data_IF_268286196870
#
_entry.id   IF_268286196870
#
_cell.length_a   1.000
_cell.length_b   1.000
_cell.length_c   1.000
_cell.angle_alpha   90.00
_cell.angle_beta   90.00
_cell.angle_gamma   90.00
#
_symmetry.space_group_name_H-M   'P 1'
#
loop_
_entity.id
_entity.type
_entity.pdbx_description
1 polymer ?
#
# COMPACT_ATOMS: atom_id res chain seq x y z
N UNK A 1 7.85 -12.09 -1.30
CA UNK A 1 8.15 -12.97 -2.37
C UNK A 1 8.48 -13.77 -2.33
N UNK A 2 9.99 -13.95 -3.10
CA UNK A 2 11.22 -15.04 -2.37
C UNK A 2 11.36 -15.47 -1.23
N UNK A 3 11.00 -14.95 0.00
CA UNK A 3 11.39 -15.56 1.20
C UNK A 3 9.80 -16.34 1.33
N UNK A 4 8.59 -15.84 0.92
CA UNK A 4 7.06 -16.55 1.27
C UNK A 4 7.28 -17.84 0.57
N UNK A 5 8.26 -17.53 -0.86
CA UNK A 5 8.07 -18.64 -1.53
C UNK A 5 8.81 -19.98 -0.73
N UNK A 6 10.26 -19.98 -0.42
CA UNK A 6 10.92 -20.45 0.45
C UNK A 6 10.51 -21.02 1.35
N UNK A 7 9.12 -20.24 2.08
CA UNK A 7 8.68 -20.51 2.95
C UNK A 7 7.24 -21.74 2.91
N UNK A 8 7.08 -22.23 1.30
CA UNK A 8 6.27 -22.69 1.11
C UNK A 8 4.75 -22.54 0.93
N UNK A 9 4.82 -21.26 0.93
CA UNK A 9 3.53 -20.57 0.71
C UNK A 9 3.41 -19.76 -0.65
N UNK A 10 2.34 -20.51 -0.98
CA UNK A 10 1.39 -20.49 -2.80
C UNK A 10 1.25 -19.36 -2.29
N UNK A 11 1.71 -18.26 -3.31
CA UNK A 11 1.36 -16.93 -4.14
C UNK A 11 0.45 -16.91 -5.00
N UNK A 12 -0.71 -16.34 -5.05
CA UNK A 12 -1.58 -16.02 -5.84
C UNK A 12 -1.09 -13.97 -6.26
N UNK A 13 -0.07 -13.78 -7.11
CA UNK A 13 -0.05 -11.99 -7.32
C UNK A 13 -0.84 -11.54 -7.67
N UNK A 14 -1.63 -10.59 -7.69
CA UNK A 14 -2.82 -9.59 -8.60
C UNK A 14 -1.72 -8.00 -8.13
N UNK A 15 -1.59 -7.31 -9.30
CA UNK A 15 -1.05 -6.49 -8.81
C UNK A 15 -1.21 -5.26 -10.36
N UNK A 16 -1.31 -4.22 -10.20
CA UNK A 16 -1.56 -3.10 -11.47
C UNK A 16 -0.35 -2.99 -11.64
N UNK A 17 -0.10 -2.62 -13.20
CA UNK A 17 0.98 -2.99 -13.82
C UNK A 17 0.71 -0.62 -14.75
N UNK A 18 2.03 -0.35 -14.32
CA UNK A 18 2.54 1.05 -14.87
C UNK A 18 3.26 1.04 -16.49
N UNK A 19 2.44 1.58 -17.51
CA UNK A 19 3.15 1.36 -18.98
C UNK A 19 4.39 1.33 -18.93
N UNK A 20 5.32 1.62 -17.81
CA UNK A 20 7.17 2.18 -17.99
C UNK A 20 7.88 1.26 -16.67
N UNK A 21 7.20 0.28 -16.05
CA UNK A 21 7.88 -0.79 -15.33
C UNK A 21 7.92 -1.77 -15.88
N UNK A 22 8.90 -2.37 -16.26
CA UNK A 22 9.75 -3.18 -17.29
C UNK A 22 8.34 -4.74 -16.97
N UNK A 23 8.81 -5.94 -17.91
CA UNK A 23 7.87 -7.54 -17.85
C UNK A 23 8.04 -8.01 -16.13
N UNK A 24 7.09 -8.26 -15.72
CA UNK A 24 7.05 -8.87 -14.49
C UNK A 24 7.16 -10.31 -14.45
N UNK A 25 8.19 -11.42 -15.86
CA UNK A 25 7.56 -12.26 -16.29
C UNK A 25 8.95 -12.93 -14.92
N UNK A 26 10.14 -12.65 -14.62
CA UNK A 26 10.63 -12.98 -13.15
C UNK A 26 9.71 -13.36 -12.13
N UNK A 27 8.52 -12.30 -12.22
CA UNK A 27 7.76 -13.00 -10.99
C UNK A 27 6.91 -14.28 -11.05
N UNK A 28 7.09 -14.90 -12.34
CA UNK A 28 6.35 -16.32 -12.57
C UNK A 28 6.54 -17.42 -11.75
N UNK A 29 8.43 -17.18 -11.57
CA UNK A 29 9.04 -18.42 -11.14
C UNK A 29 8.85 -18.51 -9.22
N UNK A 30 7.95 -17.45 -9.23
CA UNK A 30 7.78 -17.38 -6.87
C UNK A 30 6.23 -17.40 -7.13
N UNK A 31 5.22 -17.32 -7.95
CA UNK A 31 4.24 -17.33 -7.44
C UNK A 31 3.10 -18.70 -8.64
N UNK A 32 2.55 -18.90 -7.84
CA UNK A 32 1.61 -19.86 -8.45
C UNK A 32 0.58 -19.80 -9.12
N UNK A 33 0.21 -17.95 -9.77
CA UNK A 33 -0.26 -17.21 -10.18
C UNK A 33 0.03 -16.03 -10.45
N UNK A 34 -0.30 -15.18 -11.85
CA UNK A 34 0.42 -14.12 -11.64
C UNK A 34 -0.84 -13.24 -12.51
N UNK A 35 -1.80 -12.37 -11.99
CA UNK A 35 -2.65 -11.56 -12.58
C UNK A 35 -2.23 -9.91 -12.74
N UNK A 36 -2.76 -8.99 -13.72
CA UNK A 36 -2.00 -8.16 -14.02
C UNK A 36 -3.41 -7.22 -14.18
N UNK A 37 -3.29 -6.01 -13.96
CA UNK A 37 -4.38 -5.38 -14.13
C UNK A 37 -4.12 -3.47 -14.39
N UNK A 38 -4.92 -2.93 -14.70
CA UNK A 38 -4.67 -1.85 -15.28
C UNK A 38 -5.61 -0.55 -14.76
N UNK A 39 -4.84 0.64 -13.81
CA UNK A 39 -5.95 1.40 -13.09
C UNK A 39 -6.80 2.16 -14.04
N UNK A 40 -7.48 2.45 -13.11
CA UNK A 40 -8.16 3.69 -13.69
C UNK A 40 -8.08 5.09 -14.01
N UNK A 41 -7.99 5.53 -15.04
CA UNK A 41 -7.29 7.19 -15.48
C UNK A 41 -7.95 7.83 -14.42
N UNK A 42 -7.30 9.16 -14.13
CA UNK A 42 -7.85 10.40 -13.42
C UNK A 42 -9.16 10.88 -14.12
N UNK A 43 -9.83 10.58 -15.29
CA UNK A 43 -10.73 11.72 -15.73
C UNK A 43 -11.99 12.25 -15.00
N UNK A 44 -11.98 10.83 -13.73
CA UNK A 44 -13.28 11.35 -12.60
C UNK A 44 -12.90 11.78 -11.35
N UNK A 45 -11.35 11.70 -11.41
CA UNK A 45 -11.09 11.95 -9.44
C UNK A 45 -11.88 13.33 -9.32
N UNK A 46 -11.75 14.46 -9.92
CA UNK A 46 -12.01 15.32 -8.82
C UNK A 46 -13.58 15.49 -8.26
N UNK A 47 -14.57 14.82 -8.94
CA UNK A 47 -16.08 14.24 -8.08
C UNK A 47 -15.68 13.27 -7.54
N UNK A 48 -15.20 12.11 -7.21
CA UNK A 48 -14.95 11.25 -6.69
C UNK A 48 -15.06 11.69 -4.92
N UNK A 49 -15.54 10.65 -3.77
CA UNK A 49 -15.55 10.81 -2.78
C UNK A 49 -14.55 10.02 -2.19
N UNK A 50 -14.10 9.20 -2.72
CA UNK A 50 -12.73 8.66 -2.45
C UNK A 50 -11.67 9.11 -2.78
N UNK A 51 -10.57 8.56 -2.09
CA UNK A 51 -9.34 8.95 -2.56
C UNK A 51 -8.93 8.86 -3.71
N UNK A 52 -8.23 9.14 -4.74
CA UNK A 52 -7.76 8.63 -6.26
C UNK A 52 -6.88 7.58 -5.96
N UNK A 53 -5.69 7.27 -4.92
CA UNK A 53 -4.93 6.42 -4.70
C UNK A 53 -5.80 4.69 -4.66
N UNK A 54 -7.15 5.33 -3.74
CA UNK A 54 -7.64 4.34 -3.56
C UNK A 54 -8.38 3.76 -4.96
N UNK A 55 -9.32 4.64 -5.36
CA UNK A 55 -10.79 4.44 -6.73
C UNK A 55 -9.99 4.21 -7.73
N UNK A 56 -9.09 4.26 -7.79
CA UNK A 56 -7.88 4.22 -8.99
C UNK A 56 -7.77 2.67 -9.10
N UNK A 57 -8.14 1.95 -8.16
CA UNK A 57 -7.91 0.54 -8.22
C UNK A 57 -8.66 -0.52 -7.84
N UNK A 58 -9.90 -0.01 -7.93
CA UNK A 58 -11.17 -0.59 -8.10
C UNK A 58 -11.56 -1.49 -8.88
N UNK A 59 -11.09 -2.53 -9.38
CA UNK A 59 -11.30 -2.94 -11.00
C UNK A 59 -12.22 -4.19 -10.59
N UNK A 60 -13.30 -4.62 -11.59
CA UNK A 60 -14.09 -5.76 -11.44
C UNK A 60 -13.08 -7.20 -11.77
N UNK A 61 -12.58 -7.20 -12.53
CA UNK A 61 -11.65 -8.41 -12.78
C UNK A 61 -10.89 -8.76 -11.65
N UNK A 62 -10.49 -7.37 -11.04
CA UNK A 62 -9.65 -8.26 -9.43
C UNK A 62 -10.87 -8.75 -8.49
N UNK A 63 -11.69 -7.94 -8.60
CA UNK A 63 -12.62 -8.33 -8.13
C UNK A 63 -13.28 -9.93 -8.04
N UNK A 64 -13.72 -10.27 -9.17
CA UNK A 64 -14.04 -11.19 -9.42
C UNK A 64 -12.87 -12.20 -9.59
N UNK A 65 -11.58 -12.22 -9.27
CA UNK A 65 -10.66 -13.39 -9.72
C UNK A 65 -10.48 -13.41 -7.83
N UNK A 66 -10.72 -12.44 -7.11
CA UNK A 66 -10.41 -12.72 -5.49
C UNK A 66 -11.97 -13.62 -5.13
N UNK A 67 -12.85 -13.22 -5.40
CA UNK A 67 -14.14 -14.13 -5.07
C UNK A 67 -14.19 -15.39 -5.76
N UNK A 68 -13.60 -16.20 -6.33
CA UNK A 68 -13.17 -17.33 -7.04
C UNK A 68 -12.58 -18.24 -5.56
N UNK A 69 -11.95 -17.80 -4.37
CA UNK A 69 -11.60 -18.58 -3.49
C UNK A 69 -11.91 -17.81 -1.98
N UNK A 70 -11.48 -18.41 -1.07
CA UNK A 70 -11.28 -17.78 0.07
C UNK A 70 -10.44 -17.67 0.98
N UNK A 71 -8.35 -17.50 0.44
CA UNK A 71 -7.47 -17.73 0.58
C UNK A 71 -7.10 -16.31 1.15
N UNK A 72 -6.19 -16.14 2.30
CA UNK A 72 -5.85 -14.96 3.42
C UNK A 72 -5.67 -13.76 1.54
N UNK A 73 -5.62 -12.29 2.29
CA UNK A 73 -5.55 -11.85 1.41
C UNK A 73 -4.46 -10.57 2.18
N UNK A 74 -3.23 -10.34 1.48
CA UNK A 74 -2.55 -9.39 1.86
C UNK A 74 -2.65 -8.16 0.84
N UNK A 75 -2.81 -6.66 1.68
CA UNK A 75 -3.04 -5.82 0.57
C UNK A 75 -1.89 -5.00 1.03
N UNK A 76 -0.75 -4.56 -0.09
CA UNK A 76 0.16 -3.59 -0.21
C UNK A 76 -0.21 -2.27 -0.01
N UNK A 77 -0.47 -2.07 0.88
CA UNK A 77 -0.72 -0.17 1.00
C UNK A 77 -2.53 -0.12 0.75
N UNK A 78 -2.54 0.83 1.83
CA UNK A 78 -4.25 1.75 1.64
C UNK A 78 -4.76 1.61 0.45
N UNK A 79 -3.92 1.98 -0.74
CA UNK A 79 -4.47 1.85 -1.77
C UNK A 79 -4.56 0.97 -2.63
N UNK A 80 -4.83 -0.69 -1.90
CA UNK A 80 -5.40 -1.72 -2.58
C UNK A 80 -6.71 -1.99 -1.53
N UNK A 81 -7.05 -1.06 -0.39
CA UNK A 81 -8.45 -1.22 0.27
C UNK A 81 -9.40 -0.69 0.04
N UNK A 82 -9.42 -0.69 -1.73
CA UNK A 82 -11.03 -0.02 -1.88
C UNK A 82 -11.80 -1.05 -2.37
N UNK A 83 -11.55 -2.50 -2.85
CA UNK A 83 -11.74 -3.59 -3.07
C UNK A 83 -12.53 -4.29 -1.91
N UNK A 84 -12.02 -3.87 -0.62
CA UNK A 84 -12.73 -4.00 0.25
C UNK A 84 -14.51 -4.61 1.11
N UNK A 85 -14.56 -3.90 0.41
CA UNK A 85 -16.66 -3.68 0.24
C UNK A 85 -17.13 -5.20 -0.42
N UNK A 86 -16.01 -5.76 -1.49
CA UNK A 86 -16.63 -6.55 -2.18
C UNK A 86 -16.00 -8.16 -1.84
N UNK A 87 -15.39 -8.27 -0.27
CA UNK A 87 -14.79 -9.31 0.18
C UNK A 87 -15.57 -9.56 1.53
N UNK A 88 -16.22 -10.69 2.13
CA UNK A 88 -16.43 -11.21 3.42
C UNK A 88 -15.03 -11.58 4.00
N UNK A 89 -14.94 -10.13 4.94
CA UNK A 89 -14.43 -9.78 6.10
C UNK A 89 -14.64 -10.60 7.33
N UNK A 90 -15.71 -11.23 7.43
CA UNK A 90 -15.75 -12.08 8.80
C UNK A 90 -15.31 -13.34 8.67
N UNK A 91 -15.13 -13.83 7.57
CA UNK A 91 -14.61 -15.36 6.84
C UNK A 91 -13.25 -15.74 6.27
N UNK A 92 -13.41 -14.01 5.28
CA UNK A 92 -11.66 -13.85 5.34
C UNK A 92 -10.60 -13.01 5.90
N UNK A 93 -9.76 -13.49 6.04
CA UNK A 93 -8.74 -13.37 6.62
C UNK A 93 -7.91 -12.01 5.83
N UNK A 94 -8.02 -11.07 5.98
CA UNK A 94 -7.34 -9.86 5.63
C UNK A 94 -6.28 -8.83 6.23
N UNK A 95 -5.07 -8.87 5.31
CA UNK A 95 -3.82 -8.22 5.88
C UNK A 95 -3.46 -7.08 5.23
N UNK A 96 -3.31 -5.74 6.19
CA UNK A 96 -3.27 -4.70 5.30
C UNK A 96 -2.03 -3.80 5.52
N UNK A 97 -0.94 -3.84 4.52
CA UNK A 97 0.34 -3.88 5.19
C UNK A 97 0.57 -2.04 4.88
N UNK A 98 0.20 -1.17 6.03
CA UNK A 98 0.78 0.21 5.63
C UNK A 98 1.70 0.60 6.01
N UNK A 99 2.50 1.04 5.32
CA UNK A 99 3.85 1.99 4.44
C UNK A 99 4.10 2.81 5.13
N UNK A 100 3.29 4.21 5.29
CA UNK A 100 3.05 5.60 5.31
C UNK A 100 1.54 5.99 5.84
N UNK A 101 1.57 6.60 6.59
CA UNK A 101 0.03 7.48 7.07
C UNK A 101 0.51 8.37 5.53
N UNK A 102 -0.95 7.76 4.87
CA UNK A 102 -1.13 8.61 3.33
C UNK A 102 -1.42 9.91 3.28
N UNK A 103 -2.33 9.94 4.34
CA UNK A 103 -3.38 11.59 4.57
C UNK A 103 -2.22 12.70 4.82
N UNK A 104 -0.86 12.63 5.92
CA UNK A 104 0.06 13.15 6.12
C UNK A 104 1.15 13.61 4.93
N UNK A 105 1.41 12.64 4.13
CA UNK A 105 2.00 12.19 3.48
C UNK A 105 1.62 13.30 1.88
N UNK A 106 0.45 13.34 1.64
CA UNK A 106 -0.02 13.92 1.01
C UNK A 106 -0.57 15.89 1.51
N UNK A 107 -0.34 15.78 2.59
CA UNK A 107 -0.73 17.31 2.83
C UNK A 107 0.69 17.47 3.12
N UNK A 108 2.22 17.16 3.12
CA UNK A 108 3.53 17.58 3.01
C UNK A 108 3.60 18.05 1.46
N UNK A 109 3.40 16.94 0.81
CA UNK A 109 3.51 16.88 -0.53
C UNK A 109 3.04 18.58 -0.93
N UNK A 110 1.37 18.34 -0.63
CA UNK A 110 0.64 20.00 -1.20
C UNK A 110 1.12 21.32 -0.21
N UNK A 111 1.77 21.08 0.91
CA UNK A 111 2.71 22.30 1.09
C UNK A 111 3.62 22.40 0.62
N UNK A 112 4.60 21.40 0.37
CA UNK A 112 5.87 21.98 -0.90
C UNK A 112 5.57 22.25 -1.97
N UNK A 113 4.37 21.80 -2.43
CA UNK A 113 4.01 22.26 -3.89
C UNK A 113 3.89 23.37 -4.16
N UNK A 114 4.93 24.00 -5.06
CA UNK A 114 5.03 25.82 -5.88
C UNK A 114 3.29 25.83 -6.62
N UNK A 115 2.66 24.88 -7.58
CA UNK A 115 1.76 25.06 -8.26
C UNK A 115 0.49 24.74 -8.44
N UNK A 116 -0.47 25.80 -7.96
CA UNK A 116 -1.23 26.08 -7.09
C UNK A 116 -2.62 24.81 -7.75
N UNK A 117 -2.85 24.58 -9.01
CA UNK A 117 -3.46 23.36 -9.12
C UNK A 117 -3.16 22.11 -8.32
N UNK A 118 -1.55 21.75 -8.75
CA UNK A 118 -1.27 21.13 -7.82
C UNK A 118 -1.48 20.53 -6.46
N UNK A 119 -1.19 21.77 -5.54
CA UNK A 119 -1.09 21.83 -4.35
C UNK A 119 -2.52 22.16 -3.81
N UNK A 120 -3.54 22.26 -4.51
CA UNK A 120 -4.75 22.35 -4.88
C UNK A 120 -5.39 20.64 -4.20
N UNK A 121 -4.87 20.05 -5.78
CA UNK A 121 -4.96 18.38 -5.43
C UNK A 121 -4.30 17.92 -4.34
N UNK A 122 -3.08 17.64 -4.03
CA UNK A 122 -3.03 16.97 -2.78
C UNK A 122 -3.66 17.58 -1.54
N UNK A 123 -3.46 18.16 -1.71
CA UNK A 123 -4.67 19.02 0.08
C UNK A 123 -6.05 18.44 -0.14
N UNK A 124 -6.48 18.27 -0.99
CA UNK A 124 -7.45 17.63 -1.65
C UNK A 124 -7.42 15.89 -1.06
N UNK A 125 -6.58 15.58 -1.59
CA UNK A 125 -6.62 14.42 -1.75
C UNK A 125 -6.18 13.86 -0.06
N UNK A 126 -5.19 14.42 0.67
CA UNK A 126 -5.18 14.53 2.04
C UNK A 126 -6.11 14.33 2.85
N UNK A 127 -7.11 15.00 2.90
CA UNK A 127 -8.86 15.25 3.28
C UNK A 127 -9.37 14.31 2.90
N UNK A 128 -9.15 13.79 1.76
CA UNK A 128 -10.08 12.54 1.50
C UNK A 128 -9.37 11.50 2.17
N UNK A 129 -8.42 10.71 1.68
CA UNK A 129 -7.72 9.97 2.81
C UNK A 129 -7.86 10.09 4.07
N UNK A 130 -7.67 11.18 4.36
CA UNK A 130 -7.97 11.18 6.22
C UNK A 130 -9.13 11.01 6.37
N UNK A 131 -10.48 11.19 5.59
CA UNK A 131 -11.88 10.61 6.00
C UNK A 131 -12.08 9.14 5.27
N UNK A 132 -11.23 8.73 4.91
CA UNK A 132 -11.47 7.15 4.24
C UNK A 132 -11.03 6.40 5.15
N UNK A 133 -9.81 6.91 5.94
CA UNK A 133 -9.09 6.14 7.06
C UNK A 133 -9.92 5.88 8.14
N UNK A 134 -11.23 6.82 8.26
CA UNK A 134 -12.02 6.47 9.59
C UNK A 134 -13.13 5.63 9.27
N UNK A 135 -12.86 5.34 7.91
CA UNK A 135 -14.14 4.10 7.84
C UNK A 135 -13.21 2.77 7.09
N UNK A 136 -12.05 2.38 7.55
CA UNK A 136 -11.61 1.27 7.83
C UNK A 136 -11.99 0.32 8.29
N UNK A 137 -11.88 -0.82 7.93
CA UNK A 137 -12.87 -1.60 9.05
C UNK A 137 -11.97 -2.04 10.20
N UNK A 138 -12.45 -2.81 11.11
CA UNK A 138 -11.52 -3.67 11.95
C UNK A 138 -11.45 -5.14 12.14
N UNK A 139 -11.92 -5.55 11.00
CA UNK A 139 -12.40 -7.07 10.95
C UNK A 139 -10.73 -7.12 10.37
N UNK A 140 -10.19 -5.97 9.57
CA UNK A 140 -8.51 -6.06 8.85
C UNK A 140 -7.47 -6.08 10.14
N UNK A 141 -6.44 -6.73 9.47
CA UNK A 141 -5.68 -6.62 10.43
C UNK A 141 -4.55 -5.58 9.93
N UNK A 142 -3.71 -4.38 10.44
CA UNK A 142 -3.18 -3.33 9.76
C UNK A 142 -1.88 -3.70 10.25
N UNK A 143 -0.75 -3.64 9.61
CA UNK A 143 0.50 -4.31 9.82
C UNK A 143 1.34 -2.64 9.45
N UNK A 144 1.68 -2.03 10.45
CA UNK A 144 2.79 -0.94 10.11
C UNK A 144 4.07 -1.11 10.15
N UNK A 145 4.81 -0.36 9.96
CA UNK A 145 6.00 -0.27 9.93
C UNK A 145 6.87 0.18 10.82
N UNK A 146 6.19 1.97 11.25
CA UNK A 146 6.56 2.29 12.13
C UNK A 146 5.68 2.41 13.09
N UNK A 147 6.22 3.03 14.94
CA UNK A 147 5.51 3.14 15.63
C UNK A 147 4.57 4.32 15.80
N UNK A 148 4.96 5.16 15.06
CA UNK A 148 4.26 6.47 14.74
C UNK A 148 3.41 6.14 14.00
N UNK A 149 2.88 5.19 12.46
CA UNK A 149 1.63 5.10 12.57
C UNK A 149 0.77 3.96 13.13
N UNK A 150 1.32 3.24 13.98
CA UNK A 150 0.61 2.68 15.16
C UNK A 150 -0.24 3.47 15.98
N UNK A 151 0.26 4.18 16.21
CA UNK A 151 -0.22 4.86 17.49
C UNK A 151 -1.19 5.67 17.06
N UNK A 152 -0.72 5.95 15.75
CA UNK A 152 -1.77 7.01 14.89
C UNK A 152 -3.13 6.51 14.65
N UNK A 153 -3.02 5.27 14.16
CA UNK A 153 -4.11 3.90 13.48
C UNK A 153 -4.97 3.68 14.88
N UNK A 154 -4.30 3.61 15.83
CA UNK A 154 -5.35 3.35 17.07
C UNK A 154 -5.79 4.30 17.58
N UNK A 155 -5.40 5.91 18.07
CA UNK A 155 -5.78 6.35 18.85
C UNK A 155 -6.39 7.58 18.24
N UNK A 156 -6.15 7.82 16.66
CA UNK A 156 -6.78 8.66 15.85
C UNK A 156 -8.03 7.77 15.22
N UNK A 157 -7.67 7.08 14.39
CA UNK A 157 -7.96 6.39 13.61
C UNK A 157 -9.51 5.01 14.63
N UNK A 158 -8.73 5.11 15.47
CA UNK A 158 -9.62 3.69 16.04
C UNK A 158 -9.66 2.55 15.94
N UNK A 159 -8.79 1.76 15.26
CA UNK A 159 -8.54 1.05 14.76
C UNK A 159 -7.71 0.04 16.22
N UNK A 160 -8.82 -1.03 16.09
CA UNK A 160 -8.03 -1.72 17.25
C UNK A 160 -7.21 -2.93 16.69
N UNK A 161 -7.17 -3.30 15.41
CA UNK A 161 -6.00 -4.67 14.85
C UNK A 161 -5.12 -4.25 14.18
N UNK A 162 -4.21 -3.15 15.11
CA UNK A 162 -2.89 -2.97 14.53
C UNK A 162 -1.57 -3.19 15.03
N UNK A 163 -0.40 -3.90 14.29
CA UNK A 163 0.39 -4.72 15.13
C UNK A 163 1.80 -4.07 14.10
N UNK A 164 3.17 -4.15 14.21
CA UNK A 164 3.84 -3.88 14.06
C UNK A 164 5.18 -5.21 12.94
N UNK A 165 4.80 -4.58 11.88
CA UNK A 165 5.85 -5.31 11.18
C UNK A 165 7.31 -3.86 9.99
N UNK A 166 8.15 -4.45 11.15
CA UNK A 166 9.15 -4.03 10.45
C UNK A 166 9.58 -4.12 9.31
N UNK A 167 10.32 -2.66 8.47
CA UNK A 167 10.81 -2.90 7.24
C UNK A 167 12.31 -3.92 7.24
N UNK A 168 12.67 -5.01 6.44
CA UNK A 168 13.19 -5.85 6.49
C UNK A 168 13.89 -5.60 4.96
N UNK A 169 15.19 -5.08 4.93
CA UNK A 169 16.20 -5.44 3.72
C UNK A 169 16.31 -6.55 2.98
N UNK A 170 16.19 -6.82 2.22
CA UNK A 170 16.82 -8.14 1.21
C UNK A 170 18.48 -8.39 1.89
N UNK A 171 19.26 -7.62 1.89
CA UNK A 171 20.29 -7.90 2.62
C UNK A 171 20.76 -9.23 3.33
N UNK A 172 21.26 -10.21 2.80
CA UNK A 172 21.29 -11.60 3.92
C UNK A 172 22.69 -10.94 4.84
N UNK A 173 23.28 -9.84 4.36
CA UNK A 173 25.34 -9.86 4.90
C UNK A 173 25.14 -8.76 4.69
N UNK A 174 25.72 -7.82 5.88
CA UNK A 174 26.05 -6.66 5.95
C UNK A 174 27.18 -6.64 5.50
N UNK A 175 28.02 -5.74 4.21
CA UNK A 175 29.20 -5.80 4.03
C UNK A 175 29.94 -4.51 3.88
N UNK A 176 29.83 -3.77 5.43
CA UNK A 176 30.95 -2.77 5.93
C UNK A 176 31.57 -2.49 6.62
N UNK A 177 32.90 -2.08 6.25
CA UNK A 177 33.79 -1.86 6.97
C UNK A 177 34.08 -0.43 7.92
N UNK A 178 35.18 -0.31 9.08
CA UNK A 178 34.63 0.33 9.82
C UNK A 178 35.53 1.70 8.86
N UNK A 179 34.97 2.94 8.98
CA UNK A 179 35.81 3.82 8.16
C UNK A 179 36.33 4.87 8.75
N UNK A 180 37.57 5.32 8.90
CA UNK A 180 38.02 7.13 9.10
C UNK A 180 36.68 7.93 8.69
N UNK A 181 35.95 7.87 7.82
CA UNK A 181 35.51 8.92 6.76
C UNK A 181 34.51 9.76 7.82
N UNK A 182 34.72 11.60 7.44
CA UNK A 182 33.55 12.08 7.42
C UNK A 182 32.04 12.47 6.75
N UNK A 183 32.53 11.67 6.30
CA UNK A 183 30.91 10.98 4.87
C UNK A 183 29.98 10.54 5.55
N UNK A 184 28.87 11.13 5.30
CA UNK A 184 27.65 10.00 5.38
C UNK A 184 27.01 9.80 3.90
N UNK A 185 26.71 9.04 4.27
CA UNK A 185 25.62 8.74 3.45
C UNK A 185 24.15 8.41 3.28
N UNK A 186 23.45 9.13 2.90
CA UNK A 186 22.35 9.27 2.67
C UNK A 186 20.98 8.43 1.57
N UNK A 187 20.72 7.39 2.18
CA UNK A 187 19.60 6.94 1.03
C UNK A 187 18.23 6.56 1.13
N UNK A 188 17.56 7.90 0.20
CA UNK A 188 16.40 8.12 0.18
C UNK A 188 16.06 8.92 -0.42
N UNK A 189 14.49 9.51 -0.84
CA UNK A 189 14.05 10.20 -1.57
C UNK A 189 14.38 11.59 -1.17
N UNK A 190 15.01 12.79 -1.93
CA UNK A 190 15.21 14.03 -1.49
C UNK A 190 14.29 15.07 -1.91
N UNK A 191 13.29 14.62 -2.48
CA UNK A 191 12.47 15.27 -2.81
C UNK A 191 11.38 16.01 -1.71
#
# INVERSE_FOLDING_TARGET
IMTMKKANVAIHLHYFSYNERGDPTELNQYCESLHVYKRKKKQNAVFSKLPYIVSSRINDELIKNLQKDNYPILLEGLHCTGIRPYLNLKERKVVVRMHNEESTYYKELGEAESAFLKKMYFLRESKLIKKYNHQLPNECVYACVSTKDIEQLKEYYKLENVIAIPTFPSWQKVTSDEGLGTICLYHGNLS
#
